data_IF_877612072201
#
_entry.id   IF_877612072201
#
_cell.length_a   1.000
_cell.length_b   1.000
_cell.length_c   1.000
_cell.angle_alpha   90.00
_cell.angle_beta   90.00
_cell.angle_gamma   90.00
#
_symmetry.space_group_name_H-M   'P 1'
#
loop_
_entity.id
_entity.type
_entity.pdbx_description
1 polymer ?
#
# COMPACT_ATOMS: atom_id res chain seq x y z
N UNK A 1 -5.64 28.92 -25.87
CA UNK A 1 -6.25 27.40 -24.89
C UNK A 1 -6.85 26.82 -26.30
N UNK A 2 -7.12 25.62 -26.53
CA UNK A 2 -7.12 24.20 -27.42
C UNK A 2 -6.22 23.14 -27.18
N UNK A 3 -6.23 22.55 -26.42
CA UNK A 3 -6.72 21.48 -26.41
C UNK A 3 -6.19 20.27 -27.44
N UNK A 4 -5.54 19.13 -26.81
CA UNK A 4 -4.84 18.48 -27.56
C UNK A 4 -6.23 17.06 -27.58
N UNK A 5 -6.94 17.02 -28.46
CA UNK A 5 -8.13 15.80 -28.96
C UNK A 5 -7.45 14.69 -29.23
N UNK A 6 -7.89 13.77 -27.67
CA UNK A 6 -7.44 12.30 -27.47
C UNK A 6 -7.73 11.89 -28.56
N UNK A 7 -7.32 11.29 -29.61
CA UNK A 7 -8.02 9.79 -31.02
C UNK A 7 -8.29 8.91 -30.13
N UNK A 8 -9.80 8.83 -29.69
CA UNK A 8 -10.75 7.76 -29.45
C UNK A 8 -11.53 7.50 -30.50
N UNK A 9 -10.58 5.83 -30.99
CA UNK A 9 -11.00 5.35 -32.01
C UNK A 9 -11.99 4.70 -31.95
N UNK A 10 -12.96 4.71 -32.87
CA UNK A 10 -14.29 3.66 -32.91
C UNK A 10 -14.75 2.69 -32.73
N UNK A 11 -15.21 1.99 -32.17
CA UNK A 11 -15.58 0.57 -31.70
C UNK A 11 -16.58 -0.49 -32.63
N UNK A 12 -17.07 0.17 -33.15
CA UNK A 12 -17.96 -0.74 -34.14
C UNK A 12 -17.99 -0.63 -35.76
N UNK A 13 -16.73 -1.46 -36.02
CA UNK A 13 -16.56 -2.09 -37.54
C UNK A 13 -16.42 -3.37 -37.82
N UNK A 14 -16.84 -4.36 -36.76
CA UNK A 14 -16.21 -5.87 -37.63
C UNK A 14 -17.66 -6.64 -37.56
N UNK A 15 -18.34 -6.05 -38.45
CA UNK A 15 -19.59 -6.96 -39.31
C UNK A 15 -19.00 -8.40 -39.52
N UNK A 16 -19.93 -9.54 -38.88
CA UNK A 16 -19.42 -10.87 -38.51
C UNK A 16 -18.69 -11.68 -39.87
N UNK A 17 -18.77 -11.15 -40.94
CA UNK A 17 -18.86 -11.77 -42.20
C UNK A 17 -17.54 -12.11 -43.02
N UNK A 18 -16.60 -11.84 -42.54
CA UNK A 18 -14.99 -11.39 -43.23
C UNK A 18 -13.98 -12.28 -42.51
N UNK A 19 -14.43 -13.27 -41.70
CA UNK A 19 -13.34 -13.99 -40.55
C UNK A 19 -12.95 -15.04 -40.86
N UNK A 20 -11.81 -14.99 -42.00
CA UNK A 20 -11.05 -15.94 -42.61
C UNK A 20 -10.39 -16.87 -40.84
N UNK A 21 -10.12 -18.21 -40.57
CA UNK A 21 -10.19 -18.87 -39.70
C UNK A 21 -8.46 -18.47 -39.09
N UNK A 22 -7.50 -17.76 -39.98
CA UNK A 22 -6.44 -16.64 -39.25
C UNK A 22 -6.90 -15.53 -38.46
N UNK A 23 -7.63 -14.68 -39.23
CA UNK A 23 -8.27 -13.46 -38.37
C UNK A 23 -8.84 -13.60 -37.09
N UNK A 24 -9.83 -15.16 -37.17
CA UNK A 24 -10.65 -15.09 -35.77
C UNK A 24 -9.59 -16.00 -34.95
N UNK A 25 -8.59 -16.45 -34.87
CA UNK A 25 -7.62 -16.65 -34.43
C UNK A 25 -6.84 -15.78 -33.55
N UNK A 26 -6.25 -15.03 -34.45
CA UNK A 26 -5.49 -13.23 -34.42
C UNK A 26 -6.67 -12.78 -33.39
N UNK A 27 -8.20 -12.63 -33.24
CA UNK A 27 -9.19 -11.40 -32.53
C UNK A 27 -9.06 -12.72 -31.44
N UNK A 28 -8.93 -13.61 -31.29
CA UNK A 28 -8.95 -14.64 -29.65
C UNK A 28 -7.70 -14.58 -29.24
N UNK A 29 -6.48 -14.46 -29.60
CA UNK A 29 -5.39 -14.27 -29.04
C UNK A 29 -5.58 -12.53 -28.43
N UNK A 30 -6.24 -11.55 -29.43
CA UNK A 30 -6.05 -10.14 -28.62
C UNK A 30 -7.39 -10.07 -27.53
N UNK A 31 -8.23 -10.58 -27.77
CA UNK A 31 -9.21 -10.89 -26.68
C UNK A 31 -8.80 -11.59 -25.29
N UNK A 32 -8.09 -12.54 -25.27
CA UNK A 32 -7.73 -13.03 -24.38
C UNK A 32 -6.42 -12.15 -23.61
N UNK A 33 -5.27 -11.95 -24.15
CA UNK A 33 -3.99 -10.69 -23.98
C UNK A 33 -5.39 -9.63 -23.35
N UNK A 34 -5.88 -8.99 -23.68
CA UNK A 34 -6.76 -7.95 -23.16
C UNK A 34 -7.79 -8.06 -21.68
N UNK A 35 -7.69 -9.91 -21.84
CA UNK A 35 -8.82 -10.10 -20.68
C UNK A 35 -7.94 -10.39 -19.42
N UNK A 36 -6.60 -10.94 -20.00
CA UNK A 36 -5.47 -11.48 -18.92
C UNK A 36 -4.77 -9.97 -18.29
N UNK A 37 -4.36 -8.91 -19.35
CA UNK A 37 -4.04 -7.80 -18.66
C UNK A 37 -5.13 -6.89 -17.74
N UNK A 38 -6.38 -7.10 -18.48
CA UNK A 38 -7.78 -6.61 -17.30
C UNK A 38 -7.09 -6.84 -15.84
N UNK A 39 -7.65 -8.43 -15.84
CA UNK A 39 -7.51 -9.32 -14.62
C UNK A 39 -6.37 -8.95 -13.50
N UNK A 40 -5.04 -9.07 -14.40
CA UNK A 40 -3.81 -8.24 -13.69
C UNK A 40 -3.73 -6.77 -13.19
N UNK A 41 -4.41 -6.11 -13.85
CA UNK A 41 -4.53 -4.76 -13.26
C UNK A 41 -5.18 -4.77 -11.94
N UNK A 42 -6.57 -5.09 -12.03
CA UNK A 42 -7.27 -5.27 -11.06
C UNK A 42 -6.37 -6.30 -9.71
N UNK A 43 -6.36 -7.14 -10.15
CA UNK A 43 -5.65 -7.74 -8.63
C UNK A 43 -4.20 -7.13 -8.67
N UNK A 44 -3.67 -6.07 -8.94
CA UNK A 44 -2.28 -5.36 -9.06
C UNK A 44 -3.17 -3.85 -8.03
N UNK A 45 -4.46 -3.56 -8.37
CA UNK A 45 -5.24 -2.29 -7.61
C UNK A 45 -5.59 -2.61 -6.46
N UNK A 46 -6.35 -3.95 -6.26
CA UNK A 46 -6.86 -4.63 -4.83
C UNK A 46 -5.58 -4.58 -4.09
N UNK A 47 -4.37 -4.88 -4.82
CA UNK A 47 -3.22 -5.17 -3.85
C UNK A 47 -2.52 -3.41 -3.11
N UNK A 48 -3.58 -2.54 -3.81
CA UNK A 48 -2.41 -1.12 -3.61
C UNK A 48 -3.38 -0.60 -2.46
N UNK A 49 -5.07 -1.29 -2.90
CA UNK A 49 -5.70 -0.92 -1.41
C UNK A 49 -5.73 -1.86 -0.64
N UNK A 50 -5.34 -2.37 -0.37
CA UNK A 50 -4.89 -3.42 0.78
C UNK A 50 -3.35 -2.56 1.57
N UNK A 51 -2.29 -2.43 1.09
CA UNK A 51 -1.39 -1.38 1.31
C UNK A 51 -1.93 -0.60 1.97
N UNK A 52 -2.97 0.73 1.28
CA UNK A 52 -3.53 1.95 1.78
C UNK A 52 -3.78 2.16 2.53
N UNK A 53 -4.43 0.99 3.56
CA UNK A 53 -5.11 1.08 4.66
C UNK A 53 -4.29 0.52 6.59
N UNK A 54 -3.76 0.74 6.20
CA UNK A 54 -2.47 0.60 6.96
C UNK A 54 -2.85 2.58 7.62
N UNK A 55 -3.51 2.33 8.64
CA UNK A 55 -3.53 3.53 9.26
C UNK A 55 -1.84 4.04 10.42
N UNK A 56 -0.85 4.63 9.64
CA UNK A 56 0.13 4.73 10.05
C UNK A 56 0.38 5.87 10.78
N UNK A 57 0.24 5.59 12.29
CA UNK A 57 0.11 6.53 13.17
C UNK A 57 1.19 7.72 13.45
N UNK A 58 1.79 8.66 13.10
CA UNK A 58 2.43 9.60 13.23
C UNK A 58 3.59 9.91 14.66
N UNK A 59 4.50 9.53 14.42
CA UNK A 59 5.71 9.37 15.81
C UNK A 59 4.90 10.71 16.33
N UNK A 60 5.09 11.85 15.76
CA UNK A 60 4.30 12.82 17.11
C UNK A 60 3.07 12.75 17.56
N UNK A 61 2.20 11.98 17.02
CA UNK A 61 0.64 11.87 17.46
C UNK A 61 0.86 10.55 18.87
N UNK A 62 2.03 9.64 18.83
CA UNK A 62 2.16 9.07 19.88
C UNK A 62 2.63 9.73 20.79
N UNK A 63 3.84 10.46 20.89
CA UNK A 63 4.36 11.27 21.35
C UNK A 63 3.20 12.24 21.85
N UNK A 64 2.28 13.11 21.49
CA UNK A 64 1.17 13.68 22.05
C UNK A 64 0.39 12.87 23.08
N UNK A 65 0.25 12.11 22.54
CA UNK A 65 -0.98 10.88 23.38
C UNK A 65 -0.43 10.30 24.77
N UNK A 66 1.06 10.16 24.56
CA UNK A 66 2.40 9.93 25.72
C UNK A 66 2.31 10.93 26.59
N UNK A 67 2.10 11.84 26.37
CA UNK A 67 2.73 12.92 27.44
C UNK A 67 0.86 13.61 27.45
N UNK A 68 0.06 13.64 27.23
CA UNK A 68 -1.51 13.69 27.72
C UNK A 68 -1.84 12.53 28.52
N UNK A 69 -1.64 11.60 28.21
CA UNK A 69 -1.36 10.38 29.51
C UNK A 69 -0.92 10.78 30.57
N UNK A 70 0.25 11.24 30.82
CA UNK A 70 0.99 11.91 32.33
C UNK A 70 0.21 13.51 32.47
N UNK A 71 -1.20 13.54 31.57
CA UNK A 71 -1.40 14.80 32.14
C UNK A 71 -1.04 15.82 32.10
N UNK A 72 -0.16 16.27 31.28
CA UNK A 72 0.38 17.28 30.43
C UNK A 72 -0.12 17.33 28.88
N UNK A 73 -0.51 19.11 28.53
CA UNK A 73 -0.59 19.11 27.09
C UNK A 73 0.51 19.77 26.40
N UNK A 74 1.07 19.35 25.35
CA UNK A 74 1.78 19.89 24.45
C UNK A 74 0.86 20.79 23.25
N UNK A 75 2.09 22.22 22.52
CA UNK A 75 1.21 22.61 21.92
C UNK A 75 1.51 21.99 20.72
N UNK A 76 0.46 22.27 19.87
CA UNK A 76 0.24 21.41 18.83
C UNK A 76 1.07 21.46 17.64
N UNK A 77 1.69 22.73 17.51
CA UNK A 77 2.79 22.96 16.45
C UNK A 77 3.62 22.86 16.74
N UNK A 78 4.48 22.15 17.50
CA UNK A 78 5.70 21.56 18.09
C UNK A 78 6.01 20.00 17.32
N UNK A 79 6.65 19.94 16.61
CA UNK A 79 6.88 18.56 16.05
C UNK A 79 8.05 17.79 16.72
N UNK A 80 8.59 18.67 18.15
CA UNK A 80 9.86 18.04 18.78
C UNK A 80 9.16 18.61 20.14
N UNK A 81 9.92 17.49 21.31
CA UNK A 81 9.75 17.49 22.37
C UNK A 81 10.74 18.47 23.07
N UNK A 82 10.85 19.66 23.84
CA UNK A 82 11.71 20.63 23.82
C UNK A 82 12.44 19.81 25.45
N UNK A 83 13.83 20.10 25.90
CA UNK A 83 14.09 19.54 27.00
C UNK A 83 13.95 20.19 27.74
N UNK A 84 13.74 21.68 27.84
CA UNK A 84 13.02 22.65 28.87
C UNK A 84 11.39 22.05 29.53
N UNK A 85 10.83 21.63 28.28
CA UNK A 85 9.86 21.26 28.90
C UNK A 85 9.65 19.93 29.51
N UNK A 86 10.37 18.85 29.19
CA UNK A 86 11.13 17.47 29.81
C UNK A 86 11.36 17.95 31.34
N UNK A 87 12.19 18.70 31.38
CA UNK A 87 13.24 18.83 32.49
C UNK A 87 12.16 20.08 33.56
N UNK A 88 10.86 20.13 33.68
CA UNK A 88 10.13 20.68 33.89
C UNK A 88 9.03 19.64 34.33
N UNK A 89 8.98 18.17 33.62
CA UNK A 89 8.28 17.52 34.43
C UNK A 89 8.51 16.65 35.41
N UNK A 90 7.70 16.05 36.41
CA UNK A 90 8.32 15.38 37.73
C UNK A 90 8.72 13.80 37.10
N UNK A 91 9.36 13.18 38.04
CA UNK A 91 9.85 12.21 37.79
C UNK A 91 8.81 10.81 37.77
N UNK A 92 7.38 11.18 38.16
CA UNK A 92 6.11 10.19 37.82
C UNK A 92 5.36 10.33 36.60
N UNK A 93 5.20 12.13 36.26
CA UNK A 93 4.87 12.27 34.87
C UNK A 93 5.91 11.27 33.82
N UNK A 94 7.57 11.87 34.15
CA UNK A 94 8.30 11.05 33.12
C UNK A 94 8.23 9.56 32.55
N UNK A 95 7.77 8.91 34.22
CA UNK A 95 7.77 7.24 34.01
C UNK A 95 6.32 7.28 33.49
N UNK A 96 5.12 7.20 33.59
CA UNK A 96 4.00 7.63 32.97
C UNK A 96 4.78 7.78 31.29
N UNK A 97 5.44 8.84 30.60
CA UNK A 97 5.59 8.90 29.30
C UNK A 97 6.38 7.77 28.98
N UNK A 98 7.76 7.17 29.65
CA UNK A 98 8.44 6.36 29.44
C UNK A 98 8.18 5.05 29.15
N UNK A 99 7.03 4.26 29.98
CA UNK A 99 6.43 3.26 29.81
C UNK A 99 5.58 3.43 28.65
N UNK A 100 4.85 4.71 28.55
CA UNK A 100 3.76 4.21 27.41
C UNK A 100 4.79 4.03 25.78
N UNK A 101 5.55 5.20 25.89
CA UNK A 101 6.49 4.95 24.60
C UNK A 101 7.07 3.89 24.44
N UNK A 102 7.43 2.93 25.73
CA UNK A 102 7.83 1.74 25.21
C UNK A 102 6.99 0.55 25.10
N UNK A 103 5.75 0.83 25.38
CA UNK A 103 4.74 -0.33 24.82
C UNK A 103 4.20 0.35 23.52
N UNK A 104 4.62 1.47 22.73
CA UNK A 104 4.16 1.99 21.78
C UNK A 104 5.53 1.06 20.48
N UNK A 105 6.87 0.98 21.29
CA UNK A 105 7.98 0.61 20.42
C UNK A 105 7.82 -1.08 20.64
N UNK A 106 6.81 -1.86 21.38
CA UNK A 106 6.60 -3.06 21.21
C UNK A 106 5.79 -3.69 20.60
N UNK A 107 4.03 -2.44 20.26
CA UNK A 107 3.39 -2.84 19.57
C UNK A 107 3.53 -2.51 17.54
N UNK A 108 4.90 -1.44 17.73
CA UNK A 108 5.49 -1.36 16.36
C UNK A 108 5.95 -2.49 15.55
N UNK A 109 7.18 -2.87 16.75
CA UNK A 109 8.08 -3.87 16.17
C UNK A 109 7.25 -5.17 16.24
N UNK A 110 6.06 -5.43 16.90
CA UNK A 110 5.30 -7.00 16.43
C UNK A 110 5.06 -6.57 15.09
N UNK A 111 3.89 -5.14 15.09
CA UNK A 111 3.44 -5.06 13.75
C UNK A 111 4.77 -4.83 12.46
N UNK A 112 5.46 -4.63 12.56
CA UNK A 112 6.82 -5.00 11.85
C UNK A 112 6.95 -6.27 11.75
N UNK A 113 7.14 -7.16 12.53
CA UNK A 113 7.29 -8.43 12.09
C UNK A 113 6.28 -8.84 11.73
N UNK A 114 5.13 -8.70 11.60
CA UNK A 114 3.93 -9.33 10.46
C UNK A 114 4.13 -8.50 9.47
N UNK A 115 3.96 -7.35 9.12
CA UNK A 115 4.19 -6.36 7.97
C UNK A 115 5.32 -7.41 7.01
N UNK A 116 6.68 -7.83 7.74
CA UNK A 116 7.52 -8.68 7.24
C UNK A 116 6.92 -10.12 6.69
N UNK A 117 6.67 -10.93 7.92
CA UNK A 117 6.07 -11.93 7.63
C UNK A 117 4.94 -12.35 6.15
N UNK A 118 3.94 -11.65 6.45
CA UNK A 118 3.41 -11.17 5.02
C UNK A 118 3.99 -10.75 3.82
N UNK A 119 5.07 -9.70 3.94
CA UNK A 119 5.74 -10.05 2.27
C UNK A 119 6.81 -11.11 1.97
N UNK A 120 6.62 -11.88 2.74
CA UNK A 120 7.70 -13.05 2.19
C UNK A 120 6.94 -13.92 1.98
N UNK A 121 5.48 -14.17 2.26
CA UNK A 121 4.35 -15.01 2.08
C UNK A 121 4.16 -15.03 0.14
N UNK A 122 3.97 -12.86 0.29
CA UNK A 122 3.69 -12.52 -0.72
C UNK A 122 4.79 -12.86 -2.05
N UNK A 123 6.27 -12.92 -1.58
CA UNK A 123 7.11 -13.20 -2.28
C UNK A 123 7.13 -14.79 -2.71
N UNK A 124 6.69 -15.49 -1.86
CA UNK A 124 6.71 -17.00 -2.26
C UNK A 124 5.62 -17.10 -3.34
N UNK A 125 4.36 -16.55 -3.29
CA UNK A 125 3.44 -16.82 -4.15
C UNK A 125 4.09 -15.62 -5.46
N UNK A 126 4.94 -14.47 -5.43
CA UNK A 126 5.11 -14.11 -6.56
C UNK A 126 5.85 -15.53 -7.29
N UNK A 127 7.27 -15.34 -6.57
CA UNK A 127 8.22 -16.66 -7.25
C UNK A 127 7.44 -17.90 -8.08
N UNK A 128 6.64 -18.47 -7.15
CA UNK A 128 5.46 -19.34 -7.68
C UNK A 128 5.20 -19.08 -9.31
N UNK A 129 4.50 -18.46 -8.89
CA UNK A 129 3.88 -17.09 -10.28
C UNK A 129 4.72 -17.24 -11.64
N UNK A 130 6.01 -16.35 -10.77
CA UNK A 130 7.32 -16.65 -11.93
C UNK A 130 7.48 -18.13 -12.87
N UNK A 131 7.53 -18.77 -11.82
CA UNK A 131 8.34 -20.26 -12.55
C UNK A 131 6.64 -20.58 -13.36
N UNK A 132 5.69 -20.08 -13.01
CA UNK A 132 4.23 -20.43 -13.59
C UNK A 132 4.40 -19.69 -15.30
N UNK A 133 4.67 -18.78 -15.32
CA UNK A 133 5.46 -17.69 -16.60
C UNK A 133 6.29 -19.02 -17.27
N UNK A 134 7.57 -18.92 -16.77
CA UNK A 134 8.89 -19.37 -16.55
C UNK A 134 8.18 -20.55 -17.69
N UNK A 135 7.85 -21.53 -17.39
CA UNK A 135 7.32 -23.09 -18.34
C UNK A 135 6.51 -23.08 -18.96
N UNK A 136 6.16 -21.86 -19.55
CA UNK A 136 5.40 -21.37 -20.71
C UNK A 136 6.20 -20.89 -22.45
N UNK A 137 7.69 -20.75 -21.97
CA UNK A 137 8.73 -20.36 -22.33
C UNK A 137 9.98 -21.14 -23.08
N UNK A 138 10.04 -22.40 -22.40
CA UNK A 138 10.89 -23.55 -22.78
C UNK A 138 9.75 -24.65 -22.74
#
# INVERSE_FOLDING_TARGET
MHEVNEARCPMNAWNSSYMSRGTFQSFEYTTRFRNGYSIANQYGNSLLDECNNVEVCSVTEIIRSAVQKAGVTMQNDKRRVSRQFLTCLNIAQLQVIVNDLQTYIAILNDELVQLLMKRDELQMSQDATLIDIEDYYY
#
